data_IF_774450409031
#
_entry.id   IF_774450409031
#
_cell.length_a   1.000
_cell.length_b   1.000
_cell.length_c   1.000
_cell.angle_alpha   90.00
_cell.angle_beta   90.00
_cell.angle_gamma   90.00
#
_symmetry.space_group_name_H-M   'P 1'
#
loop_
_entity.id
_entity.type
_entity.pdbx_description
1 polymer ?
#
# COMPACT_ATOMS: atom_id res chain seq x y z
N UNK A 1 -0.97 2.08 2.12
CA UNK A 1 -0.73 3.42 1.38
C UNK A 1 -0.65 3.60 -0.04
N UNK A 2 -0.67 4.73 -0.86
CA UNK A 2 -1.29 4.85 -2.04
C UNK A 2 0.27 4.87 -2.86
N UNK A 3 0.70 3.83 -3.95
CA UNK A 3 1.43 3.81 -4.52
C UNK A 3 0.93 4.15 -6.23
N UNK A 4 1.73 4.56 -6.64
CA UNK A 4 1.67 4.61 -8.17
C UNK A 4 2.88 3.35 -9.12
N UNK A 5 1.64 2.33 -9.24
CA UNK A 5 2.71 1.33 -9.57
C UNK A 5 3.42 1.43 -11.20
N UNK A 6 2.68 1.88 -11.97
CA UNK A 6 2.76 2.53 -13.42
C UNK A 6 2.69 3.98 -13.82
N UNK A 7 3.14 4.09 -14.64
CA UNK A 7 3.18 5.62 -15.11
C UNK A 7 1.80 5.75 -15.29
N UNK A 8 1.49 4.73 -15.84
CA UNK A 8 0.17 5.38 -16.97
C UNK A 8 -1.43 4.72 -15.93
N UNK A 9 -1.12 4.65 -14.15
CA UNK A 9 -1.90 4.56 -13.24
C UNK A 9 -2.24 5.39 -12.86
N UNK A 10 -3.71 5.26 -12.28
CA UNK A 10 -3.82 6.16 -10.74
C UNK A 10 -3.09 5.27 -9.37
N UNK A 11 -2.73 5.64 -8.31
CA UNK A 11 -2.23 4.97 -7.58
C UNK A 11 -3.05 4.33 -6.68
N UNK A 12 -2.79 3.08 -6.02
CA UNK A 12 -3.31 2.31 -5.58
C UNK A 12 -2.82 1.95 -4.09
N UNK A 13 -3.66 1.11 -3.46
CA UNK A 13 -3.32 0.33 -2.14
C UNK A 13 -1.87 -0.29 -2.66
N UNK A 14 -0.97 -0.08 -1.52
CA UNK A 14 0.04 -0.84 -1.13
C UNK A 14 0.32 -1.00 0.18
N UNK A 15 0.36 -2.01 0.82
CA UNK A 15 1.38 -2.32 1.80
C UNK A 15 2.62 -2.64 1.80
N UNK A 16 3.92 -2.22 2.20
CA UNK A 16 5.21 -2.54 2.25
C UNK A 16 5.78 -2.82 3.62
N UNK A 17 6.42 -3.93 3.60
CA UNK A 17 7.61 -3.88 5.09
C UNK A 17 8.50 -4.40 4.47
N UNK A 18 9.66 -3.70 4.84
CA UNK A 18 11.16 -3.63 4.69
C UNK A 18 11.56 -4.20 6.09
N UNK A 19 12.59 -4.85 5.94
CA UNK A 19 13.24 -5.93 6.68
C UNK A 19 14.70 -6.13 6.43
N UNK A 20 15.33 -6.56 7.63
CA UNK A 20 16.64 -7.28 6.90
C UNK A 20 16.65 -9.15 7.54
N UNK A 21 15.07 -8.80 8.68
CA UNK A 21 15.39 -10.42 9.10
C UNK A 21 14.47 -10.83 7.69
N UNK A 22 14.53 -11.97 7.07
CA UNK A 22 14.14 -12.51 5.76
C UNK A 22 12.93 -13.34 6.62
N UNK A 23 12.64 -14.23 7.34
CA UNK A 23 12.20 -15.31 8.14
C UNK A 23 10.83 -14.62 8.63
N UNK A 24 11.09 -13.20 9.15
CA UNK A 24 9.85 -12.28 9.74
C UNK A 24 9.03 -11.95 8.80
N UNK A 25 9.13 -11.29 7.31
CA UNK A 25 8.59 -11.46 5.92
C UNK A 25 8.26 -12.15 5.65
N UNK A 26 8.92 -14.23 5.71
CA UNK A 26 8.26 -15.23 5.20
C UNK A 26 6.96 -15.64 6.52
N UNK A 27 7.50 -15.39 7.55
CA UNK A 27 6.31 -15.36 8.49
C UNK A 27 4.90 -14.85 8.20
N UNK A 28 4.99 -13.47 7.99
CA UNK A 28 4.26 -12.95 7.27
C UNK A 28 3.08 -12.75 6.39
N UNK A 29 3.84 -13.19 5.69
CA UNK A 29 4.04 -13.61 3.93
C UNK A 29 2.49 -15.41 4.38
N UNK A 30 3.43 -15.88 4.80
CA UNK A 30 2.28 -17.45 5.48
C UNK A 30 0.99 -16.88 6.07
N UNK A 31 1.30 -16.09 6.83
CA UNK A 31 -0.37 -15.83 7.94
C UNK A 31 -0.86 -14.91 6.84
N UNK A 32 -0.45 -14.45 6.04
CA UNK A 32 -1.63 -13.82 5.13
C UNK A 32 -1.91 -14.07 4.30
N UNK A 33 -1.35 -15.34 3.62
CA UNK A 33 -1.28 -16.06 2.39
C UNK A 33 -1.36 -15.22 1.55
N UNK A 34 -0.77 -14.32 0.97
CA UNK A 34 -0.74 -13.52 -0.17
C UNK A 34 0.71 -12.78 -0.41
N UNK A 35 0.77 -11.69 -1.25
CA UNK A 35 1.67 -11.04 -1.34
C UNK A 35 3.02 -11.63 -1.87
N UNK A 36 4.42 -10.65 -2.27
CA UNK A 36 5.62 -10.89 -2.70
C UNK A 36 6.95 -10.59 -1.93
N UNK A 37 7.68 -11.18 -1.61
CA UNK A 37 9.01 -10.52 -1.00
C UNK A 37 9.86 -10.19 -2.10
N UNK A 38 10.31 -8.87 -2.00
CA UNK A 38 11.48 -9.07 -2.62
C UNK A 38 12.88 -8.76 -2.64
N UNK A 39 13.80 -9.09 -3.21
CA UNK A 39 15.49 -8.37 -2.11
C UNK A 39 15.54 -7.48 -2.73
N UNK A 40 16.38 -6.29 -1.89
CA UNK A 40 16.64 -4.80 -2.12
C UNK A 40 17.91 -5.17 -2.57
N UNK A 41 18.31 -4.79 -3.73
CA UNK A 41 19.80 -4.51 -4.02
C UNK A 41 21.16 -3.97 -2.63
N UNK A 42 21.71 -4.52 -2.72
CA UNK A 42 22.80 -4.24 -1.55
C UNK A 42 24.04 -3.27 -2.32
N UNK A 43 24.16 -2.60 -2.15
CA UNK A 43 25.43 -1.67 -2.97
C UNK A 43 26.87 -2.17 -2.17
N UNK A 44 26.95 -2.32 -0.88
CA UNK A 44 27.57 -2.09 0.12
C UNK A 44 27.63 -3.22 1.51
N UNK A 45 28.08 -4.76 0.57
CA UNK A 45 27.82 -5.61 1.47
C UNK A 45 28.76 -5.63 2.19
N UNK A 46 29.89 -5.01 2.80
CA UNK A 46 31.01 -4.59 3.90
C UNK A 46 30.14 -4.20 5.28
N UNK A 47 29.34 -3.30 4.86
CA UNK A 47 28.98 -2.47 5.78
C UNK A 47 27.28 -2.84 6.15
N UNK A 48 26.72 -3.41 4.99
CA UNK A 48 24.96 -3.47 5.11
C UNK A 48 24.61 -4.95 4.87
N UNK A 49 23.56 -4.77 5.87
CA UNK A 49 22.91 -6.58 5.48
C UNK A 49 22.21 -6.30 4.72
N UNK A 50 21.84 -7.43 3.99
CA UNK A 50 20.85 -7.45 2.83
C UNK A 50 19.45 -7.05 3.06
N UNK A 51 18.52 -6.52 2.45
CA UNK A 51 17.06 -5.77 2.95
C UNK A 51 16.32 -6.86 1.70
N UNK A 52 14.86 -6.93 2.37
CA UNK A 52 14.24 -7.48 1.39
C UNK A 52 13.05 -6.63 2.03
N UNK A 53 11.75 -6.70 0.97
CA UNK A 53 10.44 -5.79 0.99
C UNK A 53 9.37 -6.92 0.98
N UNK A 54 8.44 -6.84 1.77
CA UNK A 54 7.24 -8.00 1.42
C UNK A 54 5.95 -6.69 0.79
N UNK A 55 5.49 -7.22 0.08
CA UNK A 55 4.77 -5.88 -0.76
C UNK A 55 3.03 -6.88 -0.73
N UNK A 56 2.07 -6.43 -0.22
CA UNK A 56 0.64 -6.30 -0.75
C UNK A 56 -0.05 -5.62 -2.07
N UNK A 57 -0.76 -5.64 -2.61
CA UNK A 57 -1.15 -4.38 -3.45
C UNK A 57 -2.59 -4.86 -4.08
N UNK A 58 -3.04 -3.75 -4.41
CA UNK A 58 -4.66 -3.58 -4.51
C UNK A 58 -5.74 -4.26 -3.40
N UNK A 59 -6.82 -4.91 -3.88
CA UNK A 59 -7.65 -5.45 -3.18
C UNK A 59 -7.14 -6.64 -1.44
N UNK A 60 -6.06 -6.66 -1.88
CA UNK A 60 -5.24 -7.70 -0.55
C UNK A 60 -4.57 -6.62 0.36
N UNK A 61 -4.16 -6.00 -0.15
CA UNK A 61 -3.45 -4.13 0.34
C UNK A 61 -4.91 -4.19 1.44
N UNK A 62 -5.86 -3.40 0.79
CA UNK A 62 -7.52 -3.12 1.16
C UNK A 62 -7.54 -4.29 2.49
N UNK A 63 -7.81 -5.15 1.88
CA UNK A 63 -8.38 -6.31 2.92
C UNK A 63 -7.54 -6.53 4.34
N UNK A 64 -6.20 -6.16 3.86
CA UNK A 64 -4.90 -6.35 5.34
C UNK A 64 -5.02 -5.05 5.89
N UNK A 65 -5.29 -4.36 5.25
CA UNK A 65 -5.57 -2.88 5.92
C UNK A 65 -6.68 -2.47 6.97
N UNK A 66 -8.00 -3.42 6.29
CA UNK A 66 -9.00 -3.35 7.14
C UNK A 66 -8.67 -4.26 8.45
N UNK A 67 -8.05 -5.58 8.57
CA UNK A 67 -7.46 -6.16 9.33
C UNK A 67 -7.09 -5.62 10.68
N UNK A 68 -6.00 -4.54 10.38
CA UNK A 68 -4.85 -3.74 10.72
C UNK A 68 -5.15 -2.73 11.72
N UNK A 69 -6.36 -2.29 10.91
CA UNK A 69 -6.35 -0.77 11.32
C UNK A 69 -7.26 -0.20 13.01
N UNK A 70 -7.74 -1.61 13.38
CA UNK A 70 -8.33 -1.31 15.18
C UNK A 70 -6.57 -1.68 15.81
N UNK A 71 -5.42 -1.39 15.43
CA UNK A 71 -4.10 -1.66 16.02
C UNK A 71 -3.27 -0.70 15.01
N UNK A 72 -3.68 0.05 14.51
CA UNK A 72 -3.12 1.43 13.74
C UNK A 72 -2.97 2.80 15.33
N UNK A 73 -2.04 2.62 15.43
CA UNK A 73 -1.23 3.81 16.54
C UNK A 73 -1.23 5.00 15.84
N UNK A 74 -0.20 5.42 14.98
CA UNK A 74 0.35 6.46 14.28
C UNK A 74 -0.73 7.11 13.79
N UNK A 75 -1.64 8.28 14.10
CA UNK A 75 -3.09 8.93 13.49
C UNK A 75 -2.92 8.96 12.42
N UNK A 76 -1.62 9.64 11.35
CA UNK A 76 -1.80 10.17 10.22
C UNK A 76 -1.90 8.57 9.51
N UNK A 77 -1.37 7.70 9.59
CA UNK A 77 -1.57 7.00 9.20
C UNK A 77 -3.32 5.83 9.39
N UNK A 78 -3.43 5.82 10.23
CA UNK A 78 -5.30 5.80 10.95
C UNK A 78 -6.19 6.58 9.85
N UNK A 79 -5.72 7.73 9.89
CA UNK A 79 -6.54 8.85 8.87
C UNK A 79 -6.79 7.98 7.27
N UNK A 80 -5.34 7.96 7.24
CA UNK A 80 -4.90 7.23 5.35
C UNK A 80 -5.14 6.23 5.60
N UNK A 81 -5.82 5.33 5.98
CA UNK A 81 -5.98 3.79 5.99
C UNK A 81 -7.73 3.88 6.28
N UNK A 82 -8.31 4.62 6.87
CA UNK A 82 -9.71 5.06 6.96
C UNK A 82 -10.23 5.64 5.90
N UNK A 83 -9.59 6.33 4.99
CA UNK A 83 -9.55 6.86 3.91
C UNK A 83 -9.62 6.27 2.85
N UNK A 84 -8.48 5.63 2.93
CA UNK A 84 -8.88 3.96 1.80
C UNK A 84 -9.89 3.19 1.81
N UNK A 85 -10.30 2.59 3.28
CA UNK A 85 -11.49 2.00 3.21
C UNK A 85 -12.76 2.36 3.39
N UNK A 86 -13.10 3.76 3.70
CA UNK A 86 -14.40 4.51 3.33
C UNK A 86 -14.65 4.41 1.42
N UNK A 87 -13.63 5.46 0.89
CA UNK A 87 -13.50 6.29 -0.33
C UNK A 87 -12.95 5.30 -1.55
N UNK A 88 -11.68 4.30 -1.27
CA UNK A 88 -10.96 4.13 -2.49
C UNK A 88 -11.78 3.55 -3.35
N UNK A 89 -12.20 2.38 -2.90
CA UNK A 89 -13.13 1.43 -3.80
C UNK A 89 -14.41 1.71 -4.76
N UNK A 90 -15.18 3.33 -4.11
CA UNK A 90 -16.20 3.22 -5.04
C UNK A 90 -15.67 4.59 -5.76
N UNK A 91 -14.50 5.04 -6.01
CA UNK A 91 -13.78 5.85 -6.48
C UNK A 91 -13.26 5.07 -7.64
N UNK A 92 -13.31 3.81 -8.19
CA UNK A 92 -12.68 3.16 -8.75
C UNK A 92 -13.95 2.02 -9.44
N UNK A 93 -13.55 2.66 -11.08
CA UNK A 93 -14.42 1.52 -11.90
C UNK A 93 -13.53 0.42 -11.82
N UNK A 94 -14.43 -0.71 -11.99
CA UNK A 94 -14.20 -2.05 -12.67
C UNK A 94 -13.27 -2.44 -14.03
N UNK A 95 -13.93 -1.55 -14.81
CA UNK A 95 -13.36 -1.66 -16.23
C UNK A 95 -12.72 -0.22 -16.79
N UNK A 96 -11.98 0.30 -15.74
CA UNK A 96 -10.61 0.89 -15.73
C UNK A 96 -11.30 2.48 -16.15
N UNK A 97 -12.38 2.42 -16.71
CA UNK A 97 -13.20 3.93 -17.69
C UNK A 97 -13.98 4.81 -16.62
N UNK A 98 -13.11 5.66 -17.00
CA UNK A 98 -13.36 7.21 -16.01
C UNK A 98 -14.12 7.99 -16.67
N UNK A 99 -15.13 8.69 -16.08
CA UNK A 99 -15.95 9.85 -16.95
C UNK A 99 -15.15 10.89 -16.23
N UNK A 100 -15.12 12.39 -16.40
CA UNK A 100 -14.25 13.79 -15.91
C UNK A 100 -14.53 13.52 -14.84
N UNK A 101 -15.60 13.59 -14.36
CA UNK A 101 -16.25 13.84 -12.76
C UNK A 101 -15.78 12.58 -11.71
N UNK A 102 -15.43 11.12 -12.60
CA UNK A 102 -14.82 10.47 -11.40
C UNK A 102 -13.38 11.18 -11.59
N UNK A 103 -12.70 11.07 -12.68
CA UNK A 103 -11.51 11.81 -12.55
C UNK A 103 -11.05 12.58 -11.79
N UNK A 104 -11.48 13.46 -11.84
CA UNK A 104 -11.63 15.00 -10.47
C UNK A 104 -11.84 14.34 -9.13
N UNK A 105 -12.92 13.35 -8.94
CA UNK A 105 -12.73 12.87 -7.77
C UNK A 105 -11.69 12.12 -7.16
N UNK A 106 -11.23 11.54 -7.79
CA UNK A 106 -9.64 10.49 -7.85
C UNK A 106 -8.82 11.33 -7.29
N UNK A 107 -8.47 12.63 -7.82
CA UNK A 107 -7.66 14.11 -7.44
C UNK A 107 -7.77 14.21 -6.61
N UNK A 108 -9.18 14.87 -6.27
CA UNK A 108 -9.34 15.41 -5.12
C UNK A 108 -9.63 14.15 -3.94
N UNK A 109 -9.78 13.03 -3.99
CA UNK A 109 -9.30 11.97 -3.04
C UNK A 109 -7.43 12.28 -2.66
N UNK A 110 -6.67 11.92 -3.72
CA UNK A 110 -5.37 11.75 -3.65
C UNK A 110 -4.85 12.96 -3.13
N UNK A 111 -5.56 14.20 -3.10
CA UNK A 111 -4.82 15.11 -2.47
C UNK A 111 -5.43 15.10 -1.29
N UNK A 112 -6.68 14.66 -0.93
CA UNK A 112 -7.14 14.71 0.50
C UNK A 112 -6.21 13.63 1.13
N UNK A 113 -5.72 12.49 0.44
CA UNK A 113 -4.85 11.56 1.14
C UNK A 113 -3.15 12.36 1.75
N UNK A 114 -2.63 12.89 0.48
CA UNK A 114 -0.84 13.49 0.84
C UNK A 114 -1.46 14.40 2.00
N UNK A 115 -2.41 15.01 1.85
CA UNK A 115 -2.38 16.31 2.71
C UNK A 115 -2.35 16.06 4.32
N UNK A 116 -2.97 14.37 4.93
CA UNK A 116 -2.63 14.09 5.93
C UNK A 116 -1.13 14.44 6.11
N UNK A 117 -0.76 14.82 7.52
CA UNK A 117 0.70 14.23 7.93
C UNK A 117 0.76 13.71 9.41
#
# INVERSE_FOLDING_TARGET
MLQKIHSNEFPSPCVSIASTTLELLEFIKVKVGKGSIIKKKNYNQSLHKDCYSYILRRNDAINFIKEIYPFLIIESKKKRAKLILDKYKSLTSRNGRYSYEMLKAKEDFYNEFISIK
#
